data_IF_180737266335
#
_entry.id   IF_180737266335
#
_cell.length_a   1.000
_cell.length_b   1.000
_cell.length_c   1.000
_cell.angle_alpha   90.00
_cell.angle_beta   90.00
_cell.angle_gamma   90.00
#
_symmetry.space_group_name_H-M   'P 1'
#
loop_
_entity.id
_entity.type
_entity.pdbx_description
1 polymer ?
#
# COMPACT_ATOMS: atom_id res chain seq x y z
N UNK A 1 2.56 -9.52 24.17
CA UNK A 1 2.69 -7.96 23.47
C UNK A 1 3.62 -8.80 22.43
N UNK A 2 3.36 -8.43 21.25
CA UNK A 2 3.97 -9.18 19.99
C UNK A 2 5.07 -8.13 20.01
N UNK A 3 6.56 -8.98 19.64
CA UNK A 3 7.35 -8.42 19.17
C UNK A 3 7.23 -7.42 18.04
N UNK A 4 6.81 -8.18 16.90
CA UNK A 4 6.57 -7.54 15.50
C UNK A 4 5.26 -5.89 15.67
N UNK A 5 5.04 -5.74 16.44
CA UNK A 5 4.03 -4.53 17.14
C UNK A 5 5.06 -3.72 17.25
N UNK A 6 6.22 -3.83 18.01
CA UNK A 6 7.27 -2.98 18.73
C UNK A 6 8.10 -2.40 17.60
N UNK A 7 8.72 -3.29 16.68
CA UNK A 7 9.10 -2.32 15.41
C UNK A 7 8.65 -1.47 14.53
N UNK A 8 7.28 -2.12 14.35
CA UNK A 8 6.09 -1.34 13.50
C UNK A 8 6.18 0.43 13.97
N UNK A 9 6.16 0.39 15.58
CA UNK A 9 6.38 1.87 15.73
C UNK A 9 7.41 2.62 15.50
N UNK A 10 8.86 2.58 15.29
CA UNK A 10 9.69 2.69 14.61
C UNK A 10 9.54 3.37 13.00
N UNK A 11 8.83 3.16 12.55
CA UNK A 11 8.26 3.51 11.41
C UNK A 11 7.27 4.43 11.44
N UNK A 12 6.84 5.28 12.17
CA UNK A 12 6.07 6.36 12.30
C UNK A 12 6.58 7.55 11.71
N UNK A 13 7.80 7.69 11.91
CA UNK A 13 8.71 9.20 11.21
C UNK A 13 9.49 9.02 10.30
N UNK A 14 9.25 9.60 9.18
CA UNK A 14 10.10 9.24 8.12
C UNK A 14 11.69 9.63 8.51
N UNK A 15 12.59 8.79 7.59
CA UNK A 15 13.75 8.42 7.64
C UNK A 15 14.14 10.30 8.03
N UNK A 16 14.66 10.82 8.91
CA UNK A 16 15.79 12.25 8.90
C UNK A 16 16.67 12.66 8.01
N UNK A 17 17.47 11.57 7.85
CA UNK A 17 18.53 11.68 6.60
C UNK A 17 18.45 10.29 5.64
N UNK A 18 18.60 10.59 4.40
CA UNK A 18 18.39 9.04 4.04
C UNK A 18 17.96 9.63 2.37
N UNK A 19 18.61 8.84 1.16
CA UNK A 19 18.56 9.23 -0.75
C UNK A 19 16.71 9.13 -0.81
N UNK A 20 16.57 9.51 -2.05
CA UNK A 20 15.41 9.70 -2.02
C UNK A 20 14.79 8.43 -2.34
N UNK A 21 15.59 7.24 -2.38
CA UNK A 21 14.93 5.73 -2.76
C UNK A 21 14.51 5.69 -1.46
N UNK A 22 15.15 5.46 -0.39
CA UNK A 22 14.84 5.33 1.44
C UNK A 22 13.53 5.88 1.34
N UNK A 23 13.50 7.16 1.13
CA UNK A 23 12.41 7.84 1.54
C UNK A 23 11.00 7.80 1.12
N UNK A 24 11.65 7.47 -0.64
CA UNK A 24 10.10 6.62 -1.00
C UNK A 24 9.80 5.22 -0.53
N UNK A 25 10.86 4.25 -0.78
CA UNK A 25 10.07 3.09 0.14
C UNK A 25 9.57 3.24 1.66
N UNK A 26 10.43 3.93 2.51
CA UNK A 26 9.60 4.18 3.80
C UNK A 26 8.56 5.00 3.37
N UNK A 27 8.01 5.55 2.65
CA UNK A 27 6.96 5.96 2.37
C UNK A 27 5.47 5.16 2.24
N UNK A 28 6.36 3.91 0.80
CA UNK A 28 4.95 3.11 0.21
C UNK A 28 4.80 1.93 1.53
N UNK A 29 5.80 1.74 2.21
CA UNK A 29 5.82 0.92 3.42
C UNK A 29 4.89 1.48 4.44
N UNK A 30 4.75 2.38 4.60
CA UNK A 30 4.18 3.19 5.44
C UNK A 30 2.69 3.08 4.84
N UNK A 31 2.15 3.25 3.90
CA UNK A 31 1.24 3.31 2.81
C UNK A 31 0.35 1.73 3.06
N UNK A 32 1.56 0.98 2.98
CA UNK A 32 0.80 -0.45 2.66
C UNK A 32 1.01 -0.92 4.17
N UNK A 33 1.42 -0.99 5.20
CA UNK A 33 0.85 -1.14 6.45
C UNK A 33 0.01 -0.11 7.00
N UNK A 34 -0.23 0.90 6.42
CA UNK A 34 -2.31 1.74 6.98
C UNK A 34 -2.60 0.84 6.60
N UNK A 35 -3.01 0.24 5.38
CA UNK A 35 -4.18 -0.53 4.85
C UNK A 35 -4.22 -1.33 4.92
N UNK A 36 -3.10 -2.21 5.28
CA UNK A 36 -3.21 -3.47 6.02
C UNK A 36 -3.74 -3.78 7.28
N UNK A 37 -3.74 -2.47 8.18
CA UNK A 37 -4.12 -2.51 9.45
C UNK A 37 -5.62 -1.87 9.23
N UNK A 38 -6.11 -1.21 8.41
CA UNK A 38 -7.49 -1.12 8.28
C UNK A 38 -8.28 -1.81 7.59
N UNK A 39 -7.97 -3.26 7.00
CA UNK A 39 -8.68 -3.64 6.37
C UNK A 39 -7.97 -5.18 6.56
N UNK A 40 -7.19 -5.18 7.89
CA UNK A 40 -7.71 -6.30 8.56
C UNK A 40 -8.76 -7.11 9.49
N UNK A 41 -8.93 -8.58 9.58
CA UNK A 41 -10.13 -8.86 9.72
C UNK A 41 -11.51 -8.96 8.81
N UNK A 42 -11.26 -7.84 7.64
CA UNK A 42 -12.79 -7.81 6.86
C UNK A 42 -12.92 -8.79 6.28
N UNK A 43 -14.03 -8.93 6.30
CA UNK A 43 -14.75 -10.00 5.31
C UNK A 43 -15.10 -9.79 4.23
N UNK A 44 -15.78 -10.31 2.73
CA UNK A 44 -16.20 -10.12 1.56
C UNK A 44 -17.37 -8.65 1.69
N UNK A 45 -17.86 -9.16 2.75
CA UNK A 45 -18.94 -7.76 2.82
C UNK A 45 -18.46 -6.64 3.52
N UNK A 46 -16.97 -6.60 4.45
CA UNK A 46 -16.63 -5.52 5.20
C UNK A 46 -15.90 -4.86 3.83
N UNK A 47 -15.47 -5.85 2.95
CA UNK A 47 -14.21 -4.73 1.64
C UNK A 47 -15.20 -4.71 0.29
N UNK A 48 -16.32 -5.07 0.79
CA UNK A 48 -17.68 -4.19 -0.01
C UNK A 48 -18.18 -2.64 0.35
N UNK A 49 -17.71 -2.29 1.66
CA UNK A 49 -18.13 -1.43 2.17
C UNK A 49 -17.38 0.26 1.31
N UNK A 50 -18.21 0.97 1.17
CA UNK A 50 -17.24 2.54 1.02
C UNK A 50 -17.07 3.60 1.99
N UNK A 51 -15.70 3.87 1.75
CA UNK A 51 -15.35 4.98 2.47
C UNK A 51 -16.25 6.32 2.36
N UNK A 52 -16.82 6.89 3.11
CA UNK A 52 -17.95 8.21 2.88
C UNK A 52 -17.52 9.24 1.99
N UNK A 53 -15.80 9.43 1.85
CA UNK A 53 -15.55 10.34 0.71
C UNK A 53 -15.01 10.12 -0.53
N UNK A 54 -15.30 8.22 -0.40
CA UNK A 54 -14.82 8.01 -1.72
C UNK A 54 -16.26 7.27 -2.23
N UNK A 55 -16.14 7.07 -3.92
CA UNK A 55 -17.42 6.31 -4.34
C UNK A 55 -16.38 4.35 -4.52
N UNK A 56 -15.45 4.61 -4.25
CA UNK A 56 -14.77 3.46 -4.36
C UNK A 56 -15.57 2.44 -2.80
N UNK A 57 -15.14 1.18 -3.51
CA UNK A 57 -15.10 -0.10 -1.63
C UNK A 57 -13.98 0.60 -1.45
N UNK A 58 -13.18 -0.28 -0.11
CA UNK A 58 -12.57 -1.03 0.76
C UNK A 58 -11.78 -1.58 -0.11
N UNK A 59 -12.26 -2.75 -0.70
CA UNK A 59 -11.49 -3.90 -2.06
C UNK A 59 -10.99 -3.09 -3.16
N UNK A 60 -11.96 -2.14 -3.69
CA UNK A 60 -11.62 -1.39 -4.72
C UNK A 60 -10.56 -0.42 -4.49
N UNK A 61 -10.29 -0.12 -3.37
CA UNK A 61 -9.28 0.97 -2.99
C UNK A 61 -7.73 0.18 -3.16
N UNK A 62 -7.86 -1.09 -2.52
CA UNK A 62 -7.10 -2.03 -2.40
C UNK A 62 -6.60 -2.42 -3.73
N UNK A 63 -7.03 -2.85 -4.33
CA UNK A 63 -7.26 -2.99 -5.93
C UNK A 63 -6.32 -1.87 -6.59
N UNK A 64 -6.97 -1.06 -6.34
CA UNK A 64 -6.69 0.50 -7.24
C UNK A 64 -4.84 0.85 -6.84
N UNK A 65 -4.72 0.83 -5.52
CA UNK A 65 -3.33 0.83 -4.88
C UNK A 65 -1.89 -0.17 -5.43
N UNK A 66 -2.44 -1.77 -5.46
CA UNK A 66 -1.69 -2.38 -5.55
C UNK A 66 -1.55 -2.26 -7.34
N UNK A 67 -2.66 -1.84 -8.13
CA UNK A 67 -2.47 -1.65 -9.50
C UNK A 67 -1.65 -0.40 -9.92
N UNK A 68 -1.44 0.49 -8.81
CA UNK A 68 -0.76 2.26 -9.27
C UNK A 68 0.51 1.32 -9.12
N UNK A 69 0.79 0.96 -7.62
CA UNK A 69 2.58 0.73 -7.45
C UNK A 69 3.17 -0.40 -8.27
N UNK A 70 2.71 -1.49 -9.06
CA UNK A 70 2.78 -2.17 -10.41
C UNK A 70 2.87 -1.26 -11.32
N UNK A 71 2.32 -0.68 -11.74
CA UNK A 71 2.07 0.42 -12.84
C UNK A 71 3.84 1.47 -12.76
N UNK A 72 4.22 1.96 -11.26
CA UNK A 72 4.96 2.73 -10.97
C UNK A 72 6.01 1.76 -10.93
N UNK A 73 5.90 0.60 -10.59
CA UNK A 73 7.05 -0.29 -10.38
C UNK A 73 7.94 -0.59 -11.87
N UNK A 74 7.01 -1.21 -12.46
CA UNK A 74 7.41 -2.63 -13.77
C UNK A 74 7.20 -1.00 -15.22
N UNK A 75 6.32 -0.02 -15.30
CA UNK A 75 6.34 0.74 -16.65
C UNK A 75 6.85 2.06 -16.60
N UNK A 76 6.92 2.58 -15.24
CA UNK A 76 8.08 4.02 -15.04
C UNK A 76 8.76 4.32 -14.84
N UNK A 77 9.20 3.02 -13.90
CA UNK A 77 10.26 2.96 -13.64
C UNK A 77 11.50 1.99 -13.66
N UNK A 78 10.89 0.91 -14.69
CA UNK A 78 11.65 0.27 -14.95
C UNK A 78 11.80 0.08 -17.01
N UNK A 79 10.47 0.20 -17.30
CA UNK A 79 10.03 0.29 -18.80
C UNK A 79 9.14 -0.79 -19.47
N UNK A 80 8.86 -1.45 -18.52
CA UNK A 80 8.89 -2.98 -18.59
C UNK A 80 7.42 -3.28 -18.35
N UNK A 81 6.63 -3.87 -19.58
CA UNK A 81 5.13 -4.26 -18.93
C UNK A 81 4.62 -4.65 -17.69
N UNK A 82 3.99 -4.50 -17.72
CA UNK A 82 2.95 -5.36 -16.01
C UNK A 82 3.21 -6.49 -15.77
N UNK A 83 2.98 -6.81 -15.08
CA UNK A 83 2.76 -8.49 -14.75
C UNK A 83 1.20 -8.88 -14.18
N UNK A 84 0.82 -10.53 -14.48
CA UNK A 84 -0.49 -10.49 -14.06
C UNK A 84 -0.61 -10.23 -12.33
N UNK A 85 -1.66 -9.75 -12.49
CA UNK A 85 -2.97 -9.86 -13.18
C UNK A 85 -3.66 -8.36 -13.81
N UNK A 86 -2.42 -7.60 -13.91
CA UNK A 86 -2.26 -6.50 -14.87
C UNK A 86 -2.17 -6.16 -16.17
N UNK A 87 -1.25 -7.29 -16.82
CA UNK A 87 -0.80 -7.49 -18.18
C UNK A 87 -2.24 -7.72 -19.41
N UNK A 88 -3.30 -7.29 -18.75
CA UNK A 88 -4.08 -7.31 -19.61
C UNK A 88 -5.40 -6.33 -20.11
#
# INVERSE_FOLDING_TARGET
MDHDQRERAHQSCPPIAGDGATTLLWFLERQRATFAWKTHGLDAAGLRATHGPSSMTLGGMLKHLARFEDDMSSEWLRGCEQLPPWDA
#
